data_IF_523576570088
#
_entry.id   IF_523576570088
#
_cell.length_a   1.000
_cell.length_b   1.000
_cell.length_c   1.000
_cell.angle_alpha   90.00
_cell.angle_beta   90.00
_cell.angle_gamma   90.00
#
_symmetry.space_group_name_H-M   'P 1'
#
loop_
_entity.id
_entity.type
_entity.pdbx_description
1 polymer ?
#
# COMPACT_ATOMS: atom_id res chain seq x y z
N UNK A 1 -60.01 -8.03 7.65
CA UNK A 1 -58.34 -7.94 7.49
C UNK A 1 -57.58 -8.38 8.58
N UNK A 2 -56.94 -9.98 7.95
CA UNK A 2 -55.93 -10.47 10.06
C UNK A 2 -54.95 -9.26 9.90
N UNK A 3 -54.84 -9.80 11.28
CA UNK A 3 -53.79 -8.59 11.73
C UNK A 3 -52.30 -8.79 11.08
N UNK A 4 -51.86 -9.99 10.14
CA UNK A 4 -51.15 -10.22 9.50
C UNK A 4 -50.86 -9.08 8.20
N UNK A 5 -51.38 -8.15 7.55
CA UNK A 5 -52.05 -7.84 6.46
C UNK A 5 -51.15 -6.13 7.05
N UNK A 6 -51.46 -5.31 8.11
CA UNK A 6 -50.64 -4.53 8.84
C UNK A 6 -49.37 -4.59 8.97
N UNK A 7 -48.67 -6.08 9.46
CA UNK A 7 -47.20 -5.97 9.81
C UNK A 7 -46.07 -6.54 8.67
N UNK A 8 -46.07 -6.92 7.35
CA UNK A 8 -45.55 -7.47 6.58
C UNK A 8 -44.55 -6.53 5.97
N UNK A 9 -44.71 -5.79 5.62
CA UNK A 9 -44.08 -4.92 4.62
C UNK A 9 -42.78 -4.27 6.00
N UNK A 10 -43.34 -3.28 6.98
CA UNK A 10 -42.46 -2.65 7.65
C UNK A 10 -41.78 -3.13 9.14
N UNK A 11 -42.08 -4.04 9.42
CA UNK A 11 -41.44 -4.59 10.80
C UNK A 11 -40.01 -4.76 10.71
N UNK A 12 -39.76 -6.13 9.48
CA UNK A 12 -38.62 -6.63 9.21
C UNK A 12 -37.68 -5.70 9.14
N UNK A 13 -37.77 -4.92 8.09
CA UNK A 13 -36.52 -3.85 7.47
C UNK A 13 -36.25 -2.30 8.41
N UNK A 14 -37.19 -2.56 9.41
CA UNK A 14 -36.58 -0.91 10.01
C UNK A 14 -36.33 -1.21 11.49
N UNK A 15 -36.62 -2.23 11.81
CA UNK A 15 -36.23 -3.20 13.17
C UNK A 15 -34.42 -3.45 12.73
N UNK A 16 -34.30 -3.63 11.85
CA UNK A 16 -32.96 -4.12 11.35
C UNK A 16 -32.08 -2.72 10.94
N UNK A 17 -32.43 -1.92 10.33
CA UNK A 17 -31.87 -1.12 10.37
C UNK A 17 -31.42 0.15 11.56
N UNK A 18 -32.62 0.06 12.59
CA UNK A 18 -32.93 0.97 13.87
C UNK A 18 -31.60 0.43 14.81
N UNK A 19 -31.17 -0.97 14.95
CA UNK A 19 -30.36 -1.69 15.90
C UNK A 19 -29.08 -1.60 15.25
N UNK A 20 -28.75 -1.63 13.76
CA UNK A 20 -27.29 -1.71 13.25
C UNK A 20 -27.13 -0.04 13.41
N UNK A 21 -27.61 1.19 13.62
CA UNK A 21 -27.24 2.35 13.98
C UNK A 21 -27.16 2.54 15.36
N UNK A 22 -27.79 1.92 16.23
CA UNK A 22 -27.26 1.80 17.71
C UNK A 22 -25.96 1.34 17.81
N UNK A 23 -25.53 0.06 17.62
CA UNK A 23 -24.74 -0.26 17.87
C UNK A 23 -23.38 0.12 17.50
N UNK A 24 -23.11 0.96 16.26
CA UNK A 24 -22.25 1.62 15.49
C UNK A 24 -22.00 2.82 16.35
N UNK A 25 -22.80 3.47 16.81
CA UNK A 25 -22.76 4.80 17.96
C UNK A 25 -22.34 4.43 19.17
N UNK A 26 -22.40 3.38 19.93
CA UNK A 26 -21.46 2.64 21.10
C UNK A 26 -20.44 2.03 21.20
N UNK A 27 -19.68 2.47 19.60
CA UNK A 27 -18.10 1.43 19.52
C UNK A 27 -17.80 -0.01 19.73
N UNK A 28 -18.96 -0.76 19.45
CA UNK A 28 -18.54 -2.20 19.48
C UNK A 28 -18.45 -2.65 17.99
N UNK A 29 -18.20 -2.22 17.21
CA UNK A 29 -18.17 -2.87 16.08
C UNK A 29 -17.34 -2.08 15.04
N UNK A 30 -16.01 -2.28 14.44
CA UNK A 30 -14.99 -1.91 13.77
C UNK A 30 -15.33 -1.85 12.34
N UNK A 31 -16.34 -2.66 11.57
CA UNK A 31 -16.76 -2.50 10.02
C UNK A 31 -18.09 -2.99 9.62
N UNK A 32 -18.09 -2.64 8.90
CA UNK A 32 -19.96 -2.77 8.03
C UNK A 32 -20.01 -4.52 8.04
N UNK A 33 -18.60 -5.33 8.04
CA UNK A 33 -19.12 -6.73 8.06
C UNK A 33 -19.32 -7.33 8.88
N UNK A 34 -18.66 -7.24 10.30
CA UNK A 34 -19.62 -7.70 11.34
C UNK A 34 -20.55 -7.46 11.86
N UNK A 35 -21.20 -5.84 11.58
CA UNK A 35 -22.88 -5.99 12.08
C UNK A 35 -23.87 -6.59 10.88
N UNK A 36 -23.25 -6.79 9.98
CA UNK A 36 -24.08 -7.44 9.39
C UNK A 36 -23.70 -9.34 9.81
N UNK A 37 -23.28 -10.01 9.86
CA UNK A 37 -23.04 -11.19 10.72
C UNK A 37 -24.35 -11.72 11.97
N UNK A 38 -23.85 -10.40 12.62
CA UNK A 38 -24.28 -10.66 14.29
C UNK A 38 -25.79 -10.31 13.80
N UNK A 39 -26.27 -9.25 12.83
CA UNK A 39 -27.61 -9.34 12.21
C UNK A 39 -28.37 -10.70 11.70
N UNK A 40 -27.58 -11.53 11.03
CA UNK A 40 -28.05 -12.28 10.79
C UNK A 40 -28.22 -13.60 11.67
N UNK A 41 -27.69 -13.87 12.55
CA UNK A 41 -27.88 -14.19 13.66
C UNK A 41 -28.64 -14.35 14.45
N UNK A 42 -29.25 -12.91 14.67
CA UNK A 42 -30.19 -12.45 15.69
C UNK A 42 -31.68 -12.46 15.18
N UNK A 43 -32.01 -12.42 13.72
CA UNK A 43 -32.93 -12.52 12.75
C UNK A 43 -33.04 -14.18 12.83
N UNK A 44 -32.09 -14.73 12.82
CA UNK A 44 -32.03 -16.26 12.78
C UNK A 44 -32.84 -16.48 14.05
N UNK A 45 -32.41 -16.45 15.41
CA UNK A 45 -33.07 -16.89 16.50
C UNK A 45 -34.51 -16.26 16.76
N UNK A 46 -34.44 -14.81 16.68
CA UNK A 46 -35.90 -14.78 16.81
C UNK A 46 -37.19 -15.49 15.86
N UNK A 47 -36.85 -15.76 14.33
CA UNK A 47 -37.35 -16.56 13.72
C UNK A 47 -37.84 -17.69 13.94
N UNK A 48 -36.46 -18.67 15.19
CA UNK A 48 -36.50 -19.95 16.11
C UNK A 48 -37.34 -19.74 17.16
N UNK A 49 -37.81 -18.13 18.12
CA UNK A 49 -38.80 -18.52 19.12
C UNK A 49 -39.67 -18.13 18.25
N UNK A 50 -40.50 -17.35 17.23
CA UNK A 50 -41.29 -17.23 16.82
C UNK A 50 -42.50 -19.02 16.51
N UNK A 51 -40.97 -19.61 16.14
CA UNK A 51 -41.51 -20.87 15.89
C UNK A 51 -42.18 -21.68 17.18
N UNK A 52 -40.85 -21.41 18.30
CA UNK A 52 -41.17 -22.39 19.37
C UNK A 52 -42.10 -21.72 19.86
N UNK A 53 -42.25 -20.19 20.14
CA UNK A 53 -43.79 -20.04 20.70
C UNK A 53 -45.40 -20.46 20.05
N UNK A 54 -45.42 -20.75 19.45
CA UNK A 54 -46.34 -21.51 18.56
C UNK A 54 -47.22 -20.27 17.70
N UNK A 55 -46.72 -19.22 17.45
CA UNK A 55 -47.25 -17.98 17.14
C UNK A 55 -47.58 -18.55 15.29
N UNK A 56 -46.92 -19.19 14.95
CA UNK A 56 -47.46 -20.09 13.46
C UNK A 56 -49.00 -21.04 13.55
N UNK A 57 -49.41 -20.95 14.76
CA UNK A 57 -50.66 -22.30 14.92
C UNK A 57 -51.54 -21.98 13.53
N UNK A 58 -51.70 -21.43 12.86
CA UNK A 58 -52.51 -21.43 11.73
C UNK A 58 -51.77 -21.45 10.51
N UNK A 59 -50.58 -21.84 10.37
CA UNK A 59 -49.91 -22.54 9.22
C UNK A 59 -49.45 -21.52 8.73
N UNK A 60 -48.63 -21.71 7.69
CA UNK A 60 -47.99 -20.16 7.07
C UNK A 60 -49.06 -19.81 6.07
N UNK A 61 -48.79 -18.39 5.71
CA UNK A 61 -49.81 -17.97 4.58
C UNK A 61 -49.87 -18.48 3.41
N UNK A 62 -51.18 -19.29 2.85
CA UNK A 62 -51.22 -20.24 1.77
C UNK A 62 -51.94 -19.31 0.72
N UNK A 63 -51.97 -17.63 0.53
CA UNK A 63 -52.56 -16.94 0.02
C UNK A 63 -51.86 -17.01 -1.20
N UNK A 64 -52.00 -16.06 -2.28
CA UNK A 64 -51.25 -15.84 -3.30
C UNK A 64 -49.76 -14.70 -3.06
N UNK A 65 -50.46 -13.96 -2.64
CA UNK A 65 -49.22 -13.24 -2.16
C UNK A 65 -47.98 -13.54 -1.69
N UNK A 66 -48.88 -14.08 -0.14
CA UNK A 66 -47.43 -15.17 0.86
C UNK A 66 -46.59 -16.04 -0.54
N UNK A 67 -47.32 -16.93 -1.19
CA UNK A 67 -46.43 -17.89 -1.40
C UNK A 67 -45.90 -16.69 -2.55
N UNK A 68 -46.34 -15.85 -3.52
CA UNK A 68 -45.42 -15.08 -4.18
C UNK A 68 -43.96 -14.21 -3.72
N UNK A 69 -44.25 -13.51 -2.55
CA UNK A 69 -43.09 -13.04 -1.57
C UNK A 69 -42.02 -13.83 -1.11
N UNK A 70 -42.59 -15.50 -0.29
CA UNK A 70 -41.55 -16.41 -0.53
C UNK A 70 -40.83 -16.70 -1.69
N UNK A 71 -41.23 -16.50 -2.73
CA UNK A 71 -40.54 -17.24 -3.73
C UNK A 71 -39.42 -16.45 -3.74
N UNK A 72 -40.11 -15.08 -4.30
CA UNK A 72 -38.61 -14.06 -4.45
C UNK A 72 -37.89 -13.65 -3.75
N UNK A 73 -38.13 -13.93 -2.01
CA UNK A 73 -37.26 -14.10 -0.89
C UNK A 73 -36.29 -14.90 -1.06
N UNK A 74 -36.48 -16.42 -1.63
CA UNK A 74 -35.62 -17.72 -1.79
C UNK A 74 -35.21 -17.53 -2.73
N UNK A 75 -35.24 -16.77 -3.99
CA UNK A 75 -35.01 -16.55 -5.52
C UNK A 75 -33.39 -15.73 -5.16
N UNK A 76 -33.82 -14.45 -4.07
CA UNK A 76 -32.78 -13.63 -4.05
C UNK A 76 -31.89 -14.66 -3.13
N UNK A 77 -32.08 -15.00 -2.04
CA UNK A 77 -31.11 -15.63 -1.14
C UNK A 77 -30.50 -16.73 -1.69
N UNK A 78 -31.06 -17.63 -2.50
CA UNK A 78 -30.62 -18.40 -3.17
C UNK A 78 -29.24 -17.95 -4.38
N UNK A 79 -29.83 -16.45 -4.90
CA UNK A 79 -28.93 -15.82 -5.67
C UNK A 79 -27.09 -15.75 -5.01
N UNK A 80 -27.47 -14.84 -4.43
CA UNK A 80 -26.87 -13.98 -3.26
C UNK A 80 -26.07 -15.51 -2.47
N UNK A 81 -26.41 -16.79 -2.14
CA UNK A 81 -25.65 -17.91 -1.69
C UNK A 81 -24.90 -18.35 -2.94
N UNK A 82 -25.31 -18.54 -4.04
CA UNK A 82 -24.98 -19.25 -5.09
C UNK A 82 -23.15 -18.29 -5.55
N UNK A 83 -23.63 -16.86 -5.80
CA UNK A 83 -22.78 -15.94 -5.77
C UNK A 83 -21.82 -15.99 -5.11
N UNK A 84 -22.19 -15.98 -4.22
CA UNK A 84 -21.16 -16.23 -2.60
C UNK A 84 -20.85 -17.41 -2.55
N UNK A 85 -20.78 -18.69 -2.89
CA UNK A 85 -20.14 -19.80 -3.02
C UNK A 85 -19.46 -19.92 -4.45
N UNK A 86 -19.46 -19.48 -5.24
CA UNK A 86 -18.96 -19.54 -7.12
C UNK A 86 -17.98 -18.70 -7.48
N UNK A 87 -17.92 -17.36 -6.54
CA UNK A 87 -17.37 -16.10 -7.22
C UNK A 87 -16.37 -15.17 -6.75
N UNK A 88 -16.55 -15.98 -5.14
CA UNK A 88 -15.58 -14.58 -3.99
C UNK A 88 -14.44 -14.70 -4.28
N UNK A 89 -13.40 -15.24 -5.28
CA UNK A 89 -12.17 -14.83 -6.09
C UNK A 89 -12.14 -14.17 -6.99
N UNK A 90 -13.13 -13.67 -7.76
CA UNK A 90 -13.17 -12.98 -8.90
C UNK A 90 -14.00 -11.69 -9.10
N UNK A 91 -14.42 -11.36 -8.11
CA UNK A 91 -15.17 -10.27 -8.58
C UNK A 91 -14.40 -8.99 -7.50
N UNK A 92 -13.96 -8.36 -8.19
CA UNK A 92 -13.08 -7.06 -7.29
C UNK A 92 -14.01 -5.95 -7.19
N UNK A 93 -14.94 -5.91 -7.54
CA UNK A 93 -15.14 -4.32 -7.78
C UNK A 93 -16.60 -4.18 -7.64
N UNK A 94 -17.29 -3.36 -6.85
CA UNK A 94 -18.78 -2.77 -5.94
C UNK A 94 -19.72 -2.42 -7.44
N UNK A 95 -19.53 -2.25 -8.49
CA UNK A 95 -20.58 -2.21 -9.45
C UNK A 95 -20.92 -3.46 -10.29
N UNK A 96 -19.52 -4.40 -10.36
CA UNK A 96 -20.02 -5.42 -11.01
C UNK A 96 -20.65 -6.40 -9.93
N UNK A 97 -20.96 -6.20 -8.89
CA UNK A 97 -21.70 -6.73 -7.47
C UNK A 97 -23.17 -5.86 -7.59
N UNK A 98 -23.29 -5.08 -7.58
CA UNK A 98 -24.63 -4.12 -7.87
C UNK A 98 -24.87 -4.67 -9.13
N UNK A 99 -24.60 -4.61 -10.56
CA UNK A 99 -24.70 -5.07 -11.68
C UNK A 99 -25.32 -6.98 -11.68
N UNK A 100 -24.94 -7.69 -11.17
CA UNK A 100 -25.40 -8.89 -10.93
C UNK A 100 -26.51 -8.73 -10.10
N UNK A 101 -26.82 -8.49 -9.19
CA UNK A 101 -27.98 -8.21 -8.21
C UNK A 101 -28.86 -7.43 -9.02
N UNK A 102 -28.77 -6.57 -9.32
CA UNK A 102 -29.76 -6.14 -10.60
C UNK A 102 -30.22 -6.87 -11.43
N UNK A 103 -29.39 -8.18 -12.29
CA UNK A 103 -30.09 -8.62 -13.63
C UNK A 103 -30.66 -9.82 -12.53
N UNK A 104 -30.83 -9.81 -11.40
CA UNK A 104 -31.40 -11.27 -10.76
C UNK A 104 -33.08 -10.67 -9.88
N UNK A 105 -32.43 -9.04 -9.33
CA UNK A 105 -33.71 -8.93 -8.59
C UNK A 105 -34.97 -8.12 -9.51
N UNK A 106 -34.57 -7.77 -10.59
CA UNK A 106 -35.74 -7.19 -11.73
C UNK A 106 -36.72 -8.33 -12.31
N UNK A 107 -36.04 -9.19 -12.55
CA UNK A 107 -37.12 -10.23 -13.03
C UNK A 107 -37.87 -10.89 -11.65
N UNK A 108 -37.14 -11.05 -11.09
CA UNK A 108 -37.91 -11.84 -9.38
C UNK A 108 -39.02 -10.99 -9.33
N UNK A 109 -38.78 -9.55 -8.97
CA UNK A 109 -40.23 -8.89 -8.94
C UNK A 109 -40.91 -8.30 -10.09
N UNK A 110 -40.58 -8.64 -11.21
CA UNK A 110 -41.70 -8.28 -12.36
C UNK A 110 -42.14 -9.81 -12.48
N UNK A 111 -42.05 -11.04 -12.70
CA UNK A 111 -42.22 -12.15 -12.66
C UNK A 111 -43.39 -12.30 -11.20
N UNK A 112 -43.06 -11.93 -9.96
CA UNK A 112 -44.01 -12.19 -9.25
C UNK A 112 -45.41 -10.78 -9.10
N UNK A 113 -45.01 -9.88 -9.46
CA UNK A 113 -46.27 -8.71 -9.97
C UNK A 113 -46.95 -9.88 -10.84
N UNK A 114 -46.47 -10.02 -12.13
CA UNK A 114 -46.93 -10.80 -13.14
C UNK A 114 -48.10 -12.18 -12.51
N UNK A 115 -47.61 -12.84 -11.75
CA UNK A 115 -48.10 -13.57 -11.33
C UNK A 115 -49.21 -13.46 -10.08
N UNK A 116 -49.54 -11.88 -9.67
CA UNK A 116 -50.42 -11.82 -9.33
C UNK A 116 -51.39 -10.75 -9.31
N UNK A 117 -50.83 -9.92 -10.94
CA UNK A 117 -51.88 -8.89 -11.33
C UNK A 117 -52.37 -9.18 -12.95
N UNK A 118 -51.51 -10.15 -13.49
CA UNK A 118 -51.75 -10.33 -14.49
C UNK A 118 -51.61 -11.99 -14.82
N UNK A 119 -52.17 -12.54 -14.28
CA UNK A 119 -52.27 -14.51 -14.11
C UNK A 119 -52.38 -14.71 -15.78
N UNK A 120 -53.20 -14.23 -16.82
CA UNK A 120 -53.22 -14.60 -17.96
C UNK A 120 -51.67 -14.19 -19.03
N UNK A 121 -51.35 -13.59 -18.43
CA UNK A 121 -50.02 -12.93 -19.18
C UNK A 121 -48.61 -13.65 -18.34
N UNK A 122 -48.52 -14.51 -17.24
CA UNK A 122 -47.92 -14.68 -15.74
C UNK A 122 -46.61 -15.32 -16.66
N UNK A 123 -47.07 -16.76 -17.95
CA UNK A 123 -46.51 -17.87 -18.31
C UNK A 123 -45.59 -17.07 -20.12
N UNK A 124 -45.90 -16.40 -20.56
CA UNK A 124 -45.28 -15.50 -21.30
C UNK A 124 -43.86 -14.70 -20.87
N UNK A 125 -44.66 -13.60 -19.83
CA UNK A 125 -43.68 -12.83 -19.22
C UNK A 125 -42.54 -13.54 -18.53
N UNK A 126 -43.05 -14.62 -17.69
CA UNK A 126 -41.66 -15.72 -16.98
C UNK A 126 -40.73 -15.94 -18.11
N UNK A 127 -41.25 -16.76 -19.25
CA UNK A 127 -40.49 -17.07 -20.06
C UNK A 127 -39.39 -16.06 -20.40
N UNK A 128 -40.19 -14.72 -20.93
CA UNK A 128 -39.29 -13.67 -21.35
C UNK A 128 -37.74 -13.03 -20.50
N UNK A 129 -38.20 -13.51 -19.57
CA UNK A 129 -37.44 -12.95 -18.18
C UNK A 129 -36.91 -13.40 -17.46
N UNK A 130 -37.20 -15.02 -17.89
CA UNK A 130 -36.10 -15.92 -17.89
C UNK A 130 -34.72 -16.13 -18.81
N UNK A 131 -35.33 -15.86 -19.89
CA UNK A 131 -34.68 -15.65 -21.19
C UNK A 131 -33.81 -14.58 -20.99
N UNK A 132 -33.91 -13.33 -20.74
CA UNK A 132 -33.25 -12.72 -20.53
C UNK A 132 -32.60 -12.00 -19.19
N UNK A 133 -32.53 -12.46 -18.12
CA UNK A 133 -31.78 -13.53 -17.19
C UNK A 133 -30.67 -14.11 -17.47
N UNK A 134 -30.72 -15.32 -18.72
CA UNK A 134 -29.80 -16.28 -19.08
C UNK A 134 -28.84 -15.55 -19.66
N UNK A 135 -29.12 -14.72 -20.75
CA UNK A 135 -28.37 -14.00 -21.82
C UNK A 135 -27.78 -12.77 -21.24
N UNK A 136 -28.15 -12.13 -19.61
CA UNK A 136 -27.63 -11.24 -19.42
C UNK A 136 -26.02 -11.77 -18.41
N UNK A 137 -26.47 -12.79 -17.72
CA UNK A 137 -25.77 -13.97 -17.38
C UNK A 137 -24.64 -14.15 -17.97
N UNK A 138 -24.61 -14.98 -19.09
CA UNK A 138 -24.22 -15.42 -20.40
C UNK A 138 -22.97 -14.02 -21.04
N UNK A 139 -23.61 -13.01 -20.91
CA UNK A 139 -22.93 -11.71 -21.93
C UNK A 139 -21.87 -11.29 -20.65
N UNK A 140 -22.53 -11.13 -19.37
CA UNK A 140 -21.54 -10.58 -18.43
C UNK A 140 -20.39 -11.12 -18.12
N UNK A 141 -20.59 -13.09 -18.10
CA UNK A 141 -19.35 -13.62 -18.01
C UNK A 141 -18.71 -13.89 -18.79
N UNK A 142 -19.42 -13.78 -20.61
CA UNK A 142 -18.80 -13.97 -21.40
C UNK A 142 -17.58 -12.53 -21.85
N UNK A 143 -17.91 -11.57 -21.52
CA UNK A 143 -17.58 -9.92 -21.43
C UNK A 143 -16.56 -9.72 -20.73
N UNK A 144 -16.95 -10.50 -19.70
CA UNK A 144 -15.96 -10.18 -18.22
C UNK A 144 -14.62 -10.74 -18.02
N UNK A 145 -14.70 -12.00 -18.30
CA UNK A 145 -13.59 -12.65 -18.42
C UNK A 145 -12.57 -12.65 -20.04
N UNK A 146 -13.16 -12.22 -20.90
CA UNK A 146 -12.68 -11.56 -22.14
C UNK A 146 -12.06 -10.04 -22.31
N UNK A 147 -13.10 -9.60 -21.73
CA UNK A 147 -12.62 -7.47 -21.99
C UNK A 147 -10.96 -7.54 -21.37
N UNK A 148 -10.29 -6.34 -22.20
CA UNK A 148 -9.44 -5.98 -21.35
C UNK A 148 -9.68 -5.52 -20.06
N UNK A 149 -9.28 -5.94 -18.82
CA UNK A 149 -9.57 -5.69 -17.40
C UNK A 149 -9.43 -4.28 -17.38
N UNK A 150 -10.75 -3.56 -17.36
CA UNK A 150 -11.42 -2.10 -16.91
C UNK A 150 -10.84 -1.87 -14.85
N UNK A 151 -9.81 -1.75 -14.90
CA UNK A 151 -9.39 -0.68 -13.67
C UNK A 151 -9.82 0.42 -13.72
N UNK A 152 -11.39 0.26 -12.79
CA UNK A 152 -12.10 1.39 -12.32
C UNK A 152 -11.55 2.02 -11.67
N UNK A 153 -9.99 2.34 -11.41
CA UNK A 153 -9.94 3.40 -10.49
C UNK A 153 -10.49 4.62 -10.44
N UNK A 154 -11.64 4.85 -8.87
CA UNK A 154 -12.23 5.62 -9.17
C UNK A 154 -11.69 7.20 -8.75
N UNK A 155 -10.43 6.97 -9.13
CA UNK A 155 -9.66 8.98 -8.66
C UNK A 155 -9.42 8.58 -10.36
N UNK A 156 -9.50 10.01 -10.75
CA UNK A 156 -8.63 10.39 -12.26
C UNK A 156 -7.65 10.38 -11.69
N UNK A 157 -6.73 9.27 -12.04
CA UNK A 157 -5.38 9.76 -11.80
C UNK A 157 -5.05 10.71 -13.34
N UNK A 158 -4.26 11.69 -12.92
CA UNK A 158 -4.12 12.95 -13.85
C UNK A 158 -2.60 11.88 -14.65
N UNK A 159 -3.12 10.91 -15.38
CA UNK A 159 -1.78 10.62 -15.73
C UNK A 159 -1.48 11.67 -17.13
N UNK A 160 -0.79 12.84 -16.18
CA UNK A 160 -0.11 13.61 -17.76
C UNK A 160 0.82 12.63 -18.33
N UNK A 161 0.85 12.07 -19.28
CA UNK A 161 1.86 11.11 -19.95
C UNK A 161 2.92 12.26 -19.92
N UNK A 162 3.85 12.90 -19.07
CA UNK A 162 5.10 13.24 -19.29
C UNK A 162 5.91 12.30 -19.91
N UNK A 163 6.32 13.00 -20.63
CA UNK A 163 7.58 12.54 -21.24
C UNK A 163 8.51 12.31 -20.41
N UNK A 164 9.52 11.22 -20.11
CA UNK A 164 10.04 10.84 -19.11
C UNK A 164 11.38 11.70 -19.41
N UNK A 165 11.10 13.07 -18.36
CA UNK A 165 12.22 13.49 -18.03
C UNK A 165 12.55 12.71 -17.02
N UNK A 166 14.02 12.46 -17.08
CA UNK A 166 14.84 11.62 -16.35
C UNK A 166 14.89 12.49 -14.81
N UNK A 167 13.67 12.05 -13.62
CA UNK A 167 13.71 12.80 -12.41
C UNK A 167 15.51 12.53 -12.10
N UNK A 168 15.90 13.45 -11.50
CA UNK A 168 17.33 13.26 -10.56
C UNK A 168 17.39 12.12 -9.81
N UNK A 169 17.60 11.11 -9.62
CA UNK A 169 17.83 9.44 -9.12
C UNK A 169 17.73 10.33 -7.60
N UNK A 170 16.69 10.01 -7.05
CA UNK A 170 16.60 10.35 -5.37
C UNK A 170 18.26 10.21 -4.60
N UNK A 171 18.94 10.99 -4.38
CA UNK A 171 20.44 10.88 -3.89
C UNK A 171 20.24 10.71 -2.57
N UNK A 172 18.93 10.10 -1.73
CA UNK A 172 18.95 10.01 -0.76
C UNK A 172 19.03 8.71 -0.80
N UNK A 173 20.36 7.70 0.59
CA UNK A 173 20.16 6.03 0.63
C UNK A 173 19.00 5.68 0.70
N UNK A 174 18.99 4.52 0.07
CA UNK A 174 17.57 3.24 -0.10
C UNK A 174 17.88 1.84 1.01
N UNK A 175 17.26 2.10 2.15
CA UNK A 175 17.36 0.84 3.30
C UNK A 175 16.35 -0.28 2.68
N UNK A 176 16.77 -1.64 2.43
CA UNK A 176 16.18 -2.55 1.92
C UNK A 176 15.11 -3.05 2.70
N UNK A 177 13.84 -3.90 3.10
CA UNK A 177 13.50 -4.74 3.72
C UNK A 177 12.40 -5.49 2.83
N UNK A 178 12.51 -6.65 3.19
CA UNK A 178 11.78 -7.73 2.43
C UNK A 178 10.35 -8.29 3.30
N UNK A 179 9.48 -8.65 2.37
CA UNK A 179 8.55 -9.94 2.95
C UNK A 179 8.73 -10.84 2.57
N UNK A 180 9.06 -11.93 3.29
CA UNK A 180 9.57 -13.32 2.46
C UNK A 180 8.53 -13.81 2.45
N UNK A 181 9.40 -14.84 1.82
CA UNK A 181 8.16 -16.26 1.57
C UNK A 181 7.95 -16.28 2.56
N UNK A 182 6.41 -17.12 2.45
CA UNK A 182 5.47 -17.75 3.25
C UNK A 182 5.17 -16.61 4.31
N UNK A 183 5.72 -15.42 4.18
CA UNK A 183 4.69 -14.64 5.29
C UNK A 183 3.97 -14.53 5.69
N UNK A 184 2.93 -14.76 4.77
CA UNK A 184 1.15 -15.52 4.55
C UNK A 184 0.70 -15.95 5.81
N UNK A 185 1.77 -17.24 6.32
CA UNK A 185 1.89 -18.43 7.73
C UNK A 185 2.20 -17.70 9.10
N UNK A 186 1.22 -17.51 9.52
CA UNK A 186 1.16 -17.56 10.96
C UNK A 186 2.69 -17.91 12.02
N UNK A 187 3.45 -17.07 12.46
CA UNK A 187 4.70 -18.32 12.81
C UNK A 187 5.91 -17.41 11.89
N UNK A 188 5.61 -17.47 10.69
CA UNK A 188 7.00 -17.47 10.15
C UNK A 188 7.41 -15.46 10.21
N UNK A 189 8.67 -15.56 9.69
CA UNK A 189 8.83 -14.11 10.08
C UNK A 189 8.11 -13.42 8.62
N UNK A 190 7.44 -12.22 9.36
CA UNK A 190 7.13 -11.41 8.64
C UNK A 190 7.33 -10.39 7.77
N UNK A 191 8.55 -9.46 7.76
CA UNK A 191 9.66 -8.28 8.07
C UNK A 191 10.86 -8.84 7.99
N UNK A 192 11.74 -8.96 6.70
CA UNK A 192 13.29 -9.25 7.49
C UNK A 192 13.99 -7.66 6.73
N UNK A 193 14.58 -6.82 7.58
CA UNK A 193 14.81 -6.94 9.03
C UNK A 193 13.31 -6.67 9.82
N UNK A 194 12.67 -7.42 10.88
CA UNK A 194 11.72 -7.13 11.41
C UNK A 194 11.37 -5.80 12.08
N UNK A 195 12.55 -4.94 12.82
CA UNK A 195 12.72 -3.85 13.06
C UNK A 195 14.35 -3.29 12.23
N UNK A 196 13.77 -2.10 11.58
CA UNK A 196 14.88 -1.16 10.73
C UNK A 196 14.92 0.27 10.86
N UNK A 197 16.25 0.94 11.44
CA UNK A 197 16.55 1.97 11.90
C UNK A 197 16.96 2.65 11.04
N UNK A 198 16.42 4.18 10.70
CA UNK A 198 16.59 4.45 9.49
C UNK A 198 16.68 6.53 10.04
N UNK A 199 17.70 7.01 9.10
CA UNK A 199 18.07 8.68 9.37
C UNK A 199 16.60 8.79 9.15
N UNK A 200 16.30 10.04 10.08
CA UNK A 200 15.23 11.02 8.45
C UNK A 200 15.81 11.47 7.43
N UNK A 201 14.76 11.50 6.60
CA UNK A 201 15.37 11.68 5.15
C UNK A 201 15.91 10.52 4.37
N UNK A 202 15.99 9.45 4.35
CA UNK A 202 16.34 8.46 3.88
C UNK A 202 15.11 7.77 2.96
N UNK A 203 15.04 6.51 2.54
CA UNK A 203 14.07 6.24 1.97
C UNK A 203 14.28 4.73 2.92
N UNK A 204 12.81 4.45 2.84
CA UNK A 204 13.12 2.74 3.17
C UNK A 204 12.15 1.82 1.84
N UNK A 205 12.95 0.89 1.54
CA UNK A 205 11.37 0.07 0.33
C UNK A 205 11.40 -1.27 0.71
N UNK A 206 10.18 -1.32 0.67
CA UNK A 206 9.77 -2.55 1.02
C UNK A 206 9.46 -3.28 -0.14
N UNK A 207 9.88 -5.19 -0.31
CA UNK A 207 10.15 -5.97 -1.41
C UNK A 207 9.36 -6.68 -0.88
N UNK A 208 8.06 -7.21 -1.48
CA UNK A 208 7.40 -8.52 -1.70
C UNK A 208 7.84 -9.88 -2.21
N UNK A 209 8.70 -10.50 -1.83
CA UNK A 209 9.06 -11.93 -1.98
C UNK A 209 7.88 -12.84 -1.40
N UNK A 210 7.08 -12.54 -0.90
CA UNK A 210 6.13 -13.76 -0.65
C UNK A 210 5.39 -14.09 -2.20
N UNK A 211 4.34 -15.21 -2.26
CA UNK A 211 3.45 -14.93 -3.55
C UNK A 211 2.39 -14.60 -2.78
N UNK A 212 1.97 -14.45 -1.80
CA UNK A 212 0.35 -13.70 -2.11
C UNK A 212 0.82 -12.01 -1.73
N UNK A 213 -0.16 -11.09 -2.06
CA UNK A 213 -0.27 -9.97 -1.80
C UNK A 213 -0.20 -9.38 -0.09
N UNK A 214 0.84 -8.47 0.37
CA UNK A 214 0.96 -7.60 1.01
C UNK A 214 0.70 -6.37 1.62
N UNK A 215 0.55 -5.82 2.65
CA UNK A 215 0.14 -4.44 2.57
C UNK A 215 1.41 -3.68 4.08
N UNK A 216 2.01 -2.52 3.99
CA UNK A 216 2.83 -2.24 4.71
C UNK A 216 2.38 -0.77 5.30
N UNK A 217 1.62 -1.15 6.95
CA UNK A 217 0.36 0.18 6.86
C UNK A 217 0.72 0.49 8.06
N UNK A 218 1.30 1.84 8.44
CA UNK A 218 1.25 2.27 9.87
C UNK A 218 0.17 1.58 10.72
N UNK A 219 0.79 1.40 12.39
CA UNK A 219 -0.57 0.59 13.04
C UNK A 219 -0.82 2.00 13.84
N UNK A 220 -2.28 2.40 14.08
CA UNK A 220 -3.15 0.88 13.93
C UNK A 220 -4.00 0.77 12.95
N UNK A 221 -4.09 2.26 12.27
CA UNK A 221 -4.90 2.38 11.00
C UNK A 221 -5.02 3.31 9.64
N UNK A 222 -2.97 2.75 9.82
CA UNK A 222 -2.69 3.04 8.32
C UNK A 222 -2.43 5.17 8.00
N UNK A 223 -2.92 5.57 9.11
CA UNK A 223 -3.36 7.22 9.77
C UNK A 223 -1.69 7.80 8.93
N UNK A 224 -0.77 7.51 8.93
CA UNK A 224 0.64 7.83 8.77
C UNK A 224 1.32 7.77 7.56
N UNK A 225 1.01 6.24 7.46
CA UNK A 225 1.26 5.85 5.76
C UNK A 225 1.03 4.65 5.40
N UNK A 226 0.26 4.40 4.14
CA UNK A 226 -0.10 3.12 3.87
C UNK A 226 0.44 2.80 2.54
N UNK A 227 1.19 1.87 2.41
CA UNK A 227 1.38 1.44 0.75
C UNK A 227 0.22 0.85 -0.09
N UNK A 228 -1.22 0.35 0.45
CA UNK A 228 -1.86 -0.13 -0.47
C UNK A 228 -1.66 -1.72 -0.54
N UNK A 229 -2.07 -2.23 -1.08
CA UNK A 229 -1.94 -3.94 -1.58
C UNK A 229 -0.43 -3.57 -2.06
N UNK A 230 0.98 -4.77 -1.96
CA UNK A 230 2.23 -5.02 -2.43
C UNK A 230 1.77 -6.25 -3.10
N UNK A 231 1.39 -6.36 -4.85
CA UNK A 231 1.50 -7.70 -5.32
C UNK A 231 2.77 -8.45 -5.20
N UNK A 232 2.98 -9.94 -5.91
CA UNK A 232 4.16 -10.65 -5.48
C UNK A 232 5.15 -9.90 -6.25
N UNK A 233 6.26 -9.52 -5.98
CA UNK A 233 7.85 -8.91 -6.80
C UNK A 233 7.82 -7.54 -6.59
N UNK A 234 6.30 -6.75 -6.56
CA UNK A 234 6.86 -5.17 -6.32
C UNK A 234 6.81 -4.75 -5.01
N UNK A 235 7.51 -3.36 -5.24
CA UNK A 235 7.86 -2.55 -3.53
C UNK A 235 7.44 -1.91 -3.52
N UNK A 236 7.30 -1.04 -2.25
CA UNK A 236 6.88 -0.25 -2.01
C UNK A 236 7.80 0.98 -1.45
N UNK A 237 8.10 1.91 -1.79
CA UNK A 237 9.24 3.34 -0.86
C UNK A 237 8.27 4.33 -0.39
N UNK A 238 8.90 4.73 1.10
CA UNK A 238 8.37 5.62 2.09
C UNK A 238 9.44 6.35 2.41
N UNK A 239 9.64 7.95 2.03
CA UNK A 239 10.44 9.05 2.22
C UNK A 239 10.07 8.96 3.89
N UNK A 240 11.24 9.23 4.65
CA UNK A 240 11.10 9.43 5.95
C UNK A 240 11.00 10.87 6.39
N UNK A 241 11.15 11.77 5.24
CA UNK A 241 11.51 13.36 5.23
C UNK A 241 10.73 13.90 6.68
N UNK A 242 9.29 13.41 6.30
CA UNK A 242 8.24 13.89 6.92
C UNK A 242 7.78 13.12 7.85
N UNK A 243 8.82 12.10 8.94
CA UNK A 243 8.16 11.82 9.92
C UNK A 243 9.28 12.29 10.81
N UNK A 244 8.46 12.31 12.07
CA UNK A 244 9.25 12.58 13.28
C UNK A 244 9.88 11.20 13.56
N UNK A 245 11.66 12.13 14.05
CA UNK A 245 12.11 10.63 15.07
C UNK A 245 11.60 10.22 15.97
N UNK A 246 11.28 9.26 15.68
CA UNK A 246 10.53 8.26 16.79
C UNK A 246 10.36 6.66 16.05
N UNK A 247 9.69 5.94 16.68
CA UNK A 247 9.08 4.49 16.89
C UNK A 247 8.07 4.60 16.01
N UNK A 248 7.80 3.77 14.88
CA UNK A 248 6.47 3.61 14.00
C UNK A 248 6.06 2.13 14.30
N UNK A 249 4.87 1.54 14.90
CA UNK A 249 4.74 0.17 14.22
C UNK A 249 3.84 0.13 12.99
N UNK A 250 4.21 -1.25 12.45
CA UNK A 250 3.47 -0.96 10.71
C UNK A 250 2.84 -2.47 10.92
N UNK A 251 1.96 -3.04 10.30
CA UNK A 251 1.20 -4.17 10.14
C UNK A 251 0.92 -4.15 8.79
N UNK A 252 0.59 -5.52 8.17
CA UNK A 252 -0.37 -5.78 7.02
C UNK A 252 -1.51 -6.19 7.51
N UNK A 253 -2.66 -5.44 6.74
CA UNK A 253 -4.32 -5.40 6.72
C UNK A 253 -4.86 -6.05 6.38
N UNK A 254 -3.71 -7.08 5.30
CA UNK A 254 -4.39 -8.27 5.21
C UNK A 254 -4.23 -9.38 5.79
N UNK A 255 -3.06 -9.71 6.55
CA UNK A 255 -2.39 -10.99 7.49
C UNK A 255 -2.42 -10.07 8.59
N UNK A 256 -3.15 -9.60 10.06
CA UNK A 256 -2.84 -8.83 11.13
C UNK A 256 -2.02 -9.08 12.06
N UNK A 257 -1.50 -10.51 11.86
CA UNK A 257 -0.54 -11.34 12.66
C UNK A 257 1.04 -10.48 11.97
N UNK A 258 1.21 -10.31 10.88
CA UNK A 258 2.99 -9.53 10.22
C UNK A 258 2.02 -8.43 10.84
N UNK A 259 3.39 -7.88 11.43
CA UNK A 259 3.69 -6.40 12.16
C UNK A 259 5.74 -6.46 12.27
N UNK A 260 5.88 -5.27 12.07
CA UNK A 260 6.68 -4.79 11.89
C UNK A 260 7.35 -3.61 12.93
N UNK A 261 8.46 -2.89 12.87
CA UNK A 261 8.86 -1.57 13.34
C UNK A 261 9.86 -1.21 12.66
N UNK A 262 9.72 0.64 12.57
CA UNK A 262 10.15 1.43 12.03
C UNK A 262 11.15 2.45 12.99
N UNK A 263 12.27 2.43 13.30
CA UNK A 263 13.13 3.48 13.95
C UNK A 263 13.77 4.48 13.31
N UNK A 264 12.73 5.73 13.60
CA UNK A 264 13.20 7.40 12.78
C UNK A 264 13.87 7.62 13.46
N UNK A 265 15.50 7.97 13.31
CA UNK A 265 16.26 8.59 14.07
C UNK A 265 16.73 10.25 13.68
N UNK A 266 17.07 10.77 14.41
CA UNK A 266 17.33 12.18 13.91
C UNK A 266 18.22 12.49 13.30
N UNK A 267 17.65 13.30 11.78
CA UNK A 267 18.30 13.55 10.50
C UNK A 267 19.85 13.23 11.13
N UNK A 268 20.67 12.65 10.76
CA UNK A 268 22.51 12.93 10.80
C UNK A 268 22.77 14.23 10.21
N UNK A 269 22.71 15.47 11.17
CA UNK A 269 23.66 16.44 10.53
C UNK A 269 24.28 15.86 9.84
N UNK A 270 24.68 16.58 8.48
CA UNK A 270 25.88 15.83 7.40
C UNK A 270 27.24 15.92 8.45
N UNK A 271 27.88 14.96 8.61
CA UNK A 271 29.19 15.47 9.57
C UNK A 271 29.89 15.90 8.26
N UNK A 272 30.21 17.01 8.47
CA UNK A 272 31.44 17.70 7.88
C UNK A 272 32.15 18.01 8.12
N UNK A 273 33.72 17.28 7.41
CA UNK A 273 35.16 17.21 7.39
C UNK A 273 35.52 18.60 6.75
N UNK A 274 36.50 19.84 7.16
CA UNK A 274 36.89 20.39 5.93
C UNK A 274 38.85 20.13 6.05
N UNK A 275 38.96 20.38 4.98
CA UNK A 275 40.26 20.08 5.04
C UNK A 275 40.64 21.53 3.72
N UNK A 276 41.71 22.03 4.42
CA UNK A 276 41.97 23.62 3.25
C UNK A 276 43.49 23.17 2.72
N UNK A 277 43.52 23.39 1.66
CA UNK A 277 44.89 23.62 0.95
C UNK A 277 45.52 24.90 1.49
N UNK A 278 46.21 25.06 2.15
CA UNK A 278 46.78 26.64 2.35
C UNK A 278 47.97 26.65 1.38
N UNK A 279 47.98 28.45 1.88
CA UNK A 279 48.76 29.33 0.98
C UNK A 279 50.09 28.54 0.80
N UNK A 280 50.60 29.04 -0.36
CA UNK A 280 51.96 28.10 -0.53
C UNK A 280 52.21 26.64 -0.76
N UNK A 281 50.78 26.12 -0.90
CA UNK A 281 51.02 24.93 -1.30
C UNK A 281 51.78 24.41 -2.35
N UNK A 282 51.37 24.92 -3.50
CA UNK A 282 51.51 24.82 -4.56
C UNK A 282 53.49 25.52 -5.25
N UNK A 283 54.68 25.35 -3.84
CA UNK A 283 55.63 25.45 -3.73
C UNK A 283 56.57 24.03 -3.06
N UNK A 284 56.73 22.58 -3.40
CA UNK A 284 57.67 22.28 -2.78
C UNK A 284 58.21 22.09 -2.16
N UNK A 285 58.54 21.87 -0.77
CA UNK A 285 59.55 22.16 0.86
C UNK A 285 59.53 21.33 1.26
N UNK A 286 60.77 21.05 1.92
CA UNK A 286 60.76 19.35 2.70
C UNK A 286 59.95 19.99 3.99
N UNK A 287 59.08 19.34 4.45
CA UNK A 287 58.40 19.01 5.46
C UNK A 287 57.18 20.01 5.85
N UNK A 288 56.91 20.35 4.48
CA UNK A 288 55.44 21.12 4.48
C UNK A 288 54.58 20.79 4.35
N UNK A 289 53.15 20.93 4.61
CA UNK A 289 51.80 20.35 4.75
C UNK A 289 51.19 20.90 3.98
N UNK A 290 50.49 20.32 2.63
CA UNK A 290 50.36 20.74 1.82
C UNK A 290 48.81 20.41 1.43
N UNK A 291 48.16 19.87 2.93
CA UNK A 291 46.85 20.30 2.98
C UNK A 291 46.77 20.54 4.85
N UNK A 292 46.05 21.41 5.42
CA UNK A 292 46.39 21.10 6.86
C UNK A 292 46.22 20.15 7.76
N UNK A 293 45.26 19.17 6.90
CA UNK A 293 44.76 17.43 7.45
C UNK A 293 45.29 16.97 6.11
N UNK A 294 46.55 16.81 6.44
CA UNK A 294 46.95 15.67 5.62
C UNK A 294 46.38 14.27 4.72
N UNK A 295 45.91 13.51 6.24
CA UNK A 295 45.19 12.73 6.81
C UNK A 295 44.19 12.58 7.49
N UNK A 296 42.52 12.50 7.49
CA UNK A 296 41.64 12.59 8.14
C UNK A 296 40.76 10.90 8.45
N UNK A 297 40.77 10.64 9.80
CA UNK A 297 39.58 10.00 9.77
C UNK A 297 38.25 10.32 10.31
N UNK A 298 37.24 9.71 9.70
CA UNK A 298 35.78 10.38 9.39
C UNK A 298 34.77 8.89 9.39
N UNK A 299 33.76 9.01 9.90
CA UNK A 299 32.95 8.08 9.74
C UNK A 299 32.09 7.77 8.37
N UNK A 300 31.36 6.90 8.05
CA UNK A 300 30.97 6.57 7.06
C UNK A 300 29.38 7.54 7.31
N UNK A 301 29.36 8.36 5.71
CA UNK A 301 27.90 9.53 5.28
C UNK A 301 28.64 10.87 5.80
N UNK A 302 30.19 10.74 5.96
CA UNK A 302 30.56 12.33 6.39
C UNK A 302 30.56 12.74 5.09
N UNK A 303 30.69 14.27 4.54
CA UNK A 303 31.15 14.74 3.38
C UNK A 303 32.73 15.63 3.58
N UNK A 304 32.87 15.59 2.91
CA UNK A 304 34.61 16.03 3.22
C UNK A 304 34.65 17.42 1.91
N UNK A 305 34.72 18.35 2.58
CA UNK A 305 34.77 19.82 1.94
C UNK A 305 36.17 19.99 1.93
N UNK A 306 36.69 20.13 0.60
CA UNK A 306 38.37 20.92 0.30
C UNK A 306 38.06 22.35 0.02
N UNK A 307 38.72 23.02 0.75
CA UNK A 307 38.59 24.76 0.29
C UNK A 307 40.25 24.55 -0.13
N UNK A 308 40.05 25.77 -1.27
CA UNK A 308 41.64 26.17 -1.91
C UNK A 308 41.60 27.60 -1.57
N UNK A 309 42.70 27.63 -0.25
CA UNK A 309 42.88 29.33 -0.14
C UNK A 309 44.66 29.59 -0.33
N UNK A 310 44.66 28.79 -1.64
CA UNK A 310 46.44 28.80 -2.17
C UNK A 310 46.03 29.63 -2.94
N UNK A 311 46.89 30.73 -3.87
CA UNK A 311 46.67 31.41 -4.56
C UNK A 311 46.48 31.06 -6.18
N UNK A 312 47.48 29.72 -6.00
CA UNK A 312 47.54 29.02 -7.34
C UNK A 312 46.31 27.81 -7.13
N UNK A 313 45.78 27.17 -8.36
CA UNK A 313 44.66 26.54 -8.51
C UNK A 313 45.19 25.04 -8.38
N UNK A 314 44.22 24.01 -7.71
CA UNK A 314 44.57 22.83 -7.54
C UNK A 314 43.73 22.01 -7.84
N UNK A 315 43.90 20.58 -7.82
CA UNK A 315 42.77 19.90 -7.43
C UNK A 315 43.13 19.17 -6.04
N UNK A 316 41.87 18.29 -6.19
CA UNK A 316 41.41 16.98 -4.92
C UNK A 316 41.15 16.12 -5.97
N UNK A 317 42.02 15.20 -6.14
CA UNK A 317 41.72 13.78 -7.01
C UNK A 317 42.30 12.34 -6.70
N UNK A 318 41.41 11.48 -6.27
CA UNK A 318 41.17 10.07 -5.74
C UNK A 318 42.21 9.41 -6.55
N UNK A 319 42.99 8.30 -5.62
CA UNK A 319 44.25 7.90 -6.66
C UNK A 319 45.86 8.63 -6.22
N UNK A 320 46.74 7.97 -6.50
CA UNK A 320 48.44 8.21 -6.72
C UNK A 320 48.60 8.71 -7.57
N UNK A 321 49.31 9.65 -7.69
CA UNK A 321 49.95 10.04 -9.37
C UNK A 321 51.00 8.79 -9.90
N UNK A 322 51.47 7.49 -9.01
CA UNK A 322 51.84 6.51 -9.66
C UNK A 322 51.24 5.63 -9.98
N UNK A 323 49.65 5.87 -9.42
CA UNK A 323 48.72 4.10 -10.47
C UNK A 323 48.28 4.59 -11.25
N UNK A 324 47.10 3.72 -12.09
CA UNK A 324 46.61 3.57 -13.04
C UNK A 324 44.93 3.83 -12.27
N UNK A 325 44.20 4.60 -11.26
CA UNK A 325 42.96 4.79 -10.35
C UNK A 325 43.11 6.44 -10.12
N UNK A 326 43.53 7.34 -10.70
CA UNK A 326 43.64 8.36 -10.96
C UNK A 326 41.96 9.06 -11.25
N UNK A 327 41.77 9.47 -10.20
CA UNK A 327 40.36 10.07 -10.90
C UNK A 327 38.78 9.02 -10.75
N UNK A 328 39.19 7.52 -10.48
CA UNK A 328 38.09 6.35 -10.26
C UNK A 328 37.30 6.84 -9.35
N UNK A 329 37.50 6.83 -8.16
CA UNK A 329 36.46 7.45 -7.02
C UNK A 329 35.86 8.89 -7.04
N UNK A 330 36.70 9.82 -7.40
CA UNK A 330 36.20 11.22 -6.95
C UNK A 330 37.56 11.98 -8.09
N UNK A 331 37.12 13.53 -8.37
CA UNK A 331 37.79 14.08 -9.21
C UNK A 331 37.30 15.95 -9.11
N UNK A 332 37.82 16.48 -8.26
CA UNK A 332 37.63 17.95 -8.19
C UNK A 332 37.40 18.38 -9.08
N UNK A 333 38.45 18.21 -10.07
CA UNK A 333 38.25 19.23 -11.82
C UNK A 333 39.56 20.51 -10.72
N UNK A 334 40.05 21.53 -11.91
CA UNK A 334 40.31 22.67 -11.17
C UNK A 334 39.47 23.47 -10.34
N UNK A 335 40.04 23.36 -8.67
CA UNK A 335 39.25 24.54 -7.73
C UNK A 335 40.51 26.04 -7.48
N UNK A 336 40.03 26.66 -8.04
CA UNK A 336 40.62 27.95 -8.07
C UNK A 336 40.40 28.64 -6.60
N UNK A 337 41.45 29.58 -6.63
CA UNK A 337 41.59 29.68 -5.15
C UNK A 337 40.08 30.65 -4.55
N UNK A 338 39.94 30.60 -3.18
CA UNK A 338 39.19 30.59 -2.63
C UNK A 338 37.18 29.98 -3.05
N UNK A 339 37.65 28.63 -3.71
CA UNK A 339 36.52 27.56 -4.22
C UNK A 339 36.59 26.44 -3.23
N UNK A 340 36.00 25.96 -3.46
CA UNK A 340 35.78 24.16 -2.59
C UNK A 340 35.19 23.67 -3.62
N UNK A 341 35.77 22.32 -2.99
CA UNK A 341 35.23 20.66 -3.63
C UNK A 341 34.28 20.19 -2.37
N UNK A 342 33.67 19.48 -2.50
CA UNK A 342 32.80 18.65 -1.51
C UNK A 342 32.51 17.31 -2.41
N UNK A 343 32.92 16.11 -1.54
CA UNK A 343 32.50 14.61 -1.86
C UNK A 343 32.42 13.78 -0.52
N UNK A 344 31.24 13.22 -0.20
CA UNK A 344 30.38 12.27 0.49
C UNK A 344 31.08 11.24 0.57
N UNK A 345 31.75 10.31 1.49
CA UNK A 345 31.92 8.89 1.64
C UNK A 345 31.21 8.22 2.53
N UNK A 346 30.35 7.22 1.24
CA UNK A 346 29.29 5.93 1.79
C UNK A 346 29.66 5.06 1.95
N UNK A 347 31.09 4.34 1.89
CA UNK A 347 31.57 3.29 2.55
C UNK A 347 32.78 2.95 2.93
N UNK A 348 32.99 2.53 3.96
CA UNK A 348 34.04 2.34 4.65
C UNK A 348 35.23 1.83 4.14
N UNK A 349 36.62 2.29 3.98
CA UNK A 349 37.36 2.45 3.04
C UNK A 349 38.49 3.20 3.85
N UNK A 350 40.02 3.44 2.62
CA UNK A 350 41.08 4.16 2.75
C UNK A 350 40.97 4.67 1.19
N UNK A 351 41.02 5.87 1.23
CA UNK A 351 40.93 6.64 0.01
C UNK A 351 42.52 7.89 -0.01
N UNK A 352 43.38 7.23 -0.90
CA UNK A 352 44.09 8.12 -0.94
C UNK A 352 44.02 9.17 -2.16
N UNK A 353 44.07 10.35 -1.78
CA UNK A 353 44.40 11.56 -3.38
C UNK A 353 45.31 12.31 -3.08
N UNK A 354 45.28 13.30 -4.56
CA UNK A 354 46.88 14.06 -4.77
C UNK A 354 45.79 15.28 -5.72
N UNK A 355 46.89 16.39 -5.33
CA UNK A 355 46.73 17.18 -6.50
C UNK A 355 47.31 17.32 -7.99
N UNK A 356 46.98 16.65 -9.23
CA UNK A 356 47.48 16.79 -10.65
C UNK A 356 48.31 17.68 -11.35
N UNK A 357 48.00 19.02 -10.57
CA UNK A 357 48.82 19.70 -11.14
C UNK A 357 50.18 20.00 -10.21
N UNK A 358 50.22 19.42 -9.05
CA UNK A 358 50.91 19.27 -8.06
C UNK A 358 51.32 17.88 -7.19
N UNK A 359 52.17 16.92 -8.37
CA UNK A 359 51.56 15.76 -7.77
C UNK A 359 52.70 15.22 -6.29
N UNK A 360 53.34 16.02 -5.76
CA UNK A 360 53.76 16.16 -4.21
C UNK A 360 52.56 15.86 -3.50
N UNK A 361 51.67 17.34 -3.17
CA UNK A 361 50.85 16.98 -2.81
C UNK A 361 49.59 15.98 -2.29
N UNK A 362 50.08 15.25 -1.58
CA UNK A 362 49.14 14.19 -1.63
C UNK A 362 48.08 13.80 0.19
N UNK A 363 47.16 13.35 0.34
CA UNK A 363 46.75 13.09 1.18
C UNK A 363 45.94 11.49 1.25
N UNK A 364 44.92 11.56 2.32
CA UNK A 364 44.25 10.51 2.55
C UNK A 364 42.81 10.67 3.47
N UNK A 365 42.28 9.68 3.08
CA UNK A 365 40.71 9.91 4.23
C UNK A 365 40.28 8.47 4.35
N UNK A 366 40.22 8.01 5.84
CA UNK A 366 39.95 6.78 6.57
C UNK A 366 38.41 6.96 6.67
N UNK A 367 37.48 6.04 6.46
CA UNK A 367 36.38 5.85 7.03
C UNK A 367 36.12 4.73 7.28
N UNK A 368 35.31 4.77 8.46
CA UNK A 368 35.48 3.91 9.66
C UNK A 368 34.01 3.97 10.18
#
# INVERSE_FOLDING_TARGET
MSDWDLMMPGMGLTAIGLAGVILSYMGIANTFLTGMQALSGLTMFVGLVFLAAGILNGGVSTSGRAKATTLVIFGIAGSVGAYALSLNSVVTSLPRFVGALLVILVPSIVIAFASMKMPHYFKPITIIFLAAMAVGIGSYTALGFIGPGAEFSLHPQNVTTAKPVALPIPTAPIIPVEIPLNASVQGNPSFNPATVSVPKGDIIEWTNNDKVPHTVTSAPDGSIFDSNIISAGKSYRLDTSKLDAKEYDYLCTVHPFMTGKIVITEATKPVIANVTIPSGASTQKEGQKYFDSQEIDVKIGTTVVWTNDDSASHTVTSGKSTDNQTGTIFDSGMIKSSKTFEHRFDSAGSFDYYCQVHPWMTGKVTVG
#
